data_IF_117773592878
#
_entry.id   IF_117773592878
#
_cell.length_a   1.000
_cell.length_b   1.000
_cell.length_c   1.000
_cell.angle_alpha   90.00
_cell.angle_beta   90.00
_cell.angle_gamma   90.00
#
_symmetry.space_group_name_H-M   'P 1'
#
loop_
_entity.id
_entity.type
_entity.pdbx_description
1 polymer ?
#
# COMPACT_ATOMS: atom_id res chain seq x y z
N UNK A 1 17.12 -2.98 11.67
CA UNK A 1 16.89 -2.50 10.59
C UNK A 1 15.86 -3.58 9.60
N UNK A 2 16.33 -4.45 9.33
CA UNK A 2 15.94 -5.93 8.18
C UNK A 2 14.61 -6.00 8.96
N UNK A 3 14.51 -6.51 10.46
CA UNK A 3 13.94 -7.58 11.40
C UNK A 3 12.44 -6.60 11.50
N UNK A 4 12.12 -5.08 10.93
CA UNK A 4 11.30 -4.56 11.58
C UNK A 4 10.69 -4.14 10.28
N UNK A 5 11.27 -4.49 8.78
CA UNK A 5 10.77 -4.81 7.30
C UNK A 5 10.53 -6.08 7.30
N UNK A 6 10.72 -7.02 7.60
CA UNK A 6 10.00 -8.46 7.19
C UNK A 6 8.86 -8.72 8.40
N UNK A 7 8.84 -7.83 9.43
CA UNK A 7 7.49 -8.29 10.24
C UNK A 7 6.35 -7.49 9.30
N UNK A 8 6.45 -6.32 8.95
CA UNK A 8 5.96 -5.26 8.15
C UNK A 8 5.07 -5.92 6.70
N UNK A 9 6.33 -6.57 6.00
CA UNK A 9 5.79 -7.58 4.49
C UNK A 9 5.16 -8.89 5.16
N UNK A 10 5.16 -9.43 6.48
CA UNK A 10 4.38 -10.53 6.74
C UNK A 10 3.09 -9.69 7.42
N UNK A 11 2.97 -8.75 8.29
CA UNK A 11 1.82 -8.32 8.29
C UNK A 11 0.99 -7.97 7.07
N UNK A 12 1.75 -7.20 5.59
CA UNK A 12 1.23 -7.08 5.06
C UNK A 12 0.68 -8.16 3.65
N UNK A 13 1.45 -9.26 4.42
CA UNK A 13 0.84 -10.51 3.21
C UNK A 13 -0.35 -10.90 3.81
N UNK A 14 -1.41 -11.24 4.72
CA UNK A 14 -2.35 -11.40 5.32
C UNK A 14 -3.36 -11.13 4.62
N UNK A 15 -3.67 -9.30 4.75
CA UNK A 15 -4.60 -8.19 4.36
C UNK A 15 -4.41 -8.77 2.62
N UNK A 16 -3.22 -9.03 2.22
CA UNK A 16 -2.84 -9.05 0.57
C UNK A 16 -3.28 -10.15 -0.13
N UNK A 17 -3.02 -11.20 0.71
CA UNK A 17 -3.91 -12.66 0.74
C UNK A 17 -5.58 -12.96 0.41
N UNK A 18 -6.10 -11.78 1.44
CA UNK A 18 -7.40 -11.52 1.71
C UNK A 18 -8.23 -10.97 0.42
N UNK A 19 -7.50 -10.04 0.05
CA UNK A 19 -7.78 -8.86 -1.48
C UNK A 19 -7.76 -10.24 -2.63
N UNK A 20 -6.88 -10.79 -2.77
CA UNK A 20 -6.80 -12.41 -3.56
C UNK A 20 -7.71 -13.18 -3.57
N UNK A 21 -8.38 -13.31 -2.40
CA UNK A 21 -9.30 -14.41 -2.27
C UNK A 21 -10.50 -13.37 -2.47
N UNK A 22 -11.06 -12.63 -2.38
CA UNK A 22 -11.95 -11.22 -2.83
C UNK A 22 -12.15 -11.66 -4.50
N UNK A 23 -10.71 -11.39 -4.65
CA UNK A 23 -10.71 -11.06 -6.29
C UNK A 23 -11.66 -12.68 -6.10
N UNK A 24 -10.71 -13.46 -5.95
CA UNK A 24 -11.27 -14.99 -6.69
C UNK A 24 -12.62 -15.50 -6.45
N UNK A 25 -13.56 -14.30 -5.36
CA UNK A 25 -14.93 -14.67 -5.39
C UNK A 25 -15.50 -13.88 -6.28
N UNK A 26 -15.04 -13.00 -6.82
CA UNK A 26 -15.77 -11.87 -7.73
C UNK A 26 -15.72 -12.69 -9.42
N UNK A 27 -14.43 -13.50 -9.44
CA UNK A 27 -14.26 -14.70 -11.12
C UNK A 27 -15.74 -15.18 -10.73
N UNK A 28 -16.11 -16.07 -9.37
CA UNK A 28 -16.90 -17.16 -8.97
C UNK A 28 -18.04 -16.56 -9.17
N UNK A 29 -18.20 -15.30 -9.04
CA UNK A 29 -19.76 -14.59 -9.09
C UNK A 29 -20.09 -14.53 -10.72
N UNK A 30 -18.83 -14.04 -11.29
CA UNK A 30 -19.05 -14.32 -13.08
C UNK A 30 -19.05 -15.80 -13.99
N UNK A 31 -18.48 -16.77 -13.00
CA UNK A 31 -18.44 -17.70 -13.50
C UNK A 31 -20.16 -18.72 -13.36
N UNK A 32 -20.82 -18.06 -12.59
CA UNK A 32 -22.07 -19.03 -11.71
C UNK A 32 -23.42 -17.95 -12.64
N UNK A 33 -22.98 -16.70 -12.92
CA UNK A 33 -23.51 -15.74 -14.30
C UNK A 33 -23.59 -16.23 -15.10
N UNK A 34 -21.90 -17.18 -15.63
CA UNK A 34 -22.25 -17.38 -16.96
C UNK A 34 -22.31 -18.64 -17.15
N UNK A 35 -22.35 -19.52 -16.01
CA UNK A 35 -23.24 -21.14 -16.09
C UNK A 35 -24.97 -21.07 -16.03
N UNK A 36 -25.29 -20.02 -15.90
CA UNK A 36 -26.91 -19.73 -15.82
C UNK A 36 -27.41 -20.04 -14.79
N UNK A 37 -26.70 -20.01 -13.41
CA UNK A 37 -27.14 -20.06 -12.51
C UNK A 37 -27.54 -18.86 -11.25
N UNK A 38 -28.20 -17.48 -12.03
CA UNK A 38 -28.33 -16.59 -12.01
C UNK A 38 -27.15 -15.64 -11.20
N UNK A 39 -27.27 -14.28 -10.97
CA UNK A 39 -26.19 -13.40 -10.36
C UNK A 39 -26.00 -13.34 -8.97
N UNK A 40 -25.08 -13.92 -8.68
CA UNK A 40 -24.49 -13.88 -7.48
C UNK A 40 -24.13 -13.13 -6.66
N UNK A 41 -25.24 -12.07 -6.31
CA UNK A 41 -25.09 -10.63 -5.56
C UNK A 41 -23.97 -10.90 -4.27
N UNK A 42 -24.57 -11.74 -3.67
CA UNK A 42 -24.10 -12.05 -2.17
C UNK A 42 -22.10 -12.32 -2.72
N UNK A 43 -21.97 -13.02 -3.39
CA UNK A 43 -20.15 -13.25 -3.98
C UNK A 43 -19.64 -12.00 -4.18
N UNK A 44 -20.40 -10.67 -5.53
CA UNK A 44 -19.78 -10.46 -5.90
C UNK A 44 -19.82 -9.09 -5.15
N UNK A 45 -20.58 -8.74 -4.25
CA UNK A 45 -20.81 -7.57 -3.24
C UNK A 45 -19.27 -8.38 -2.02
N UNK A 46 -19.75 -9.33 -1.60
CA UNK A 46 -18.80 -9.98 -0.93
C UNK A 46 -17.31 -10.31 -1.26
N UNK A 47 -17.10 -10.14 -2.66
CA UNK A 47 -15.87 -10.10 -3.43
C UNK A 47 -15.00 -9.12 -3.21
N UNK A 48 -16.39 -7.81 -3.56
CA UNK A 48 -16.01 -6.67 -3.44
C UNK A 48 -15.80 -6.31 -2.47
N UNK A 49 -16.39 -6.17 -1.29
CA UNK A 49 -15.72 -5.93 0.03
C UNK A 49 -14.45 -6.48 0.29
N UNK A 50 -14.25 -7.40 0.81
CA UNK A 50 -13.13 -8.35 0.87
C UNK A 50 -11.38 -7.48 -0.05
N UNK A 51 -12.18 -7.38 -0.61
CA UNK A 51 -11.06 -6.75 -2.06
C UNK A 51 -10.48 -5.26 -1.11
N UNK A 52 -11.53 -4.15 -1.45
CA UNK A 52 -11.48 -3.35 -1.07
C UNK A 52 -11.16 -2.85 0.40
N UNK A 53 -11.44 -4.22 1.58
CA UNK A 53 -10.99 -4.33 2.83
C UNK A 53 -9.25 -4.48 2.72
N UNK A 54 -8.84 -5.44 1.66
CA UNK A 54 -7.93 -5.92 1.99
C UNK A 54 -6.97 -4.83 1.56
N UNK A 55 -7.08 -3.84 -0.24
CA UNK A 55 -6.79 -2.88 -0.91
C UNK A 55 -6.55 -1.96 0.63
N UNK A 56 -7.27 -1.22 1.35
CA UNK A 56 -7.51 0.00 1.88
C UNK A 56 -6.78 -0.48 3.09
N UNK A 57 -6.43 -1.75 3.69
CA UNK A 57 -5.62 -2.04 4.69
C UNK A 57 -4.16 -2.04 3.96
N UNK A 58 -4.14 -2.80 2.86
CA UNK A 58 -2.70 -2.33 2.61
C UNK A 58 -2.42 -1.42 1.92
N UNK A 59 -3.12 -0.38 1.25
CA UNK A 59 -2.86 0.94 1.15
C UNK A 59 -2.50 2.11 2.43
N UNK A 60 -3.53 2.06 3.55
CA UNK A 60 -3.76 2.73 4.66
C UNK A 60 -2.77 2.47 5.37
N UNK A 61 -1.99 1.06 5.34
CA UNK A 61 -0.74 0.90 6.00
C UNK A 61 1.12 1.08 5.52
N UNK A 62 0.98 0.86 3.91
CA UNK A 62 1.99 1.41 3.41
C UNK A 62 2.36 2.83 3.33
N UNK A 63 0.84 3.71 3.03
CA UNK A 63 0.90 5.06 3.30
C UNK A 63 1.58 5.97 4.67
N UNK A 64 1.38 4.85 5.91
CA UNK A 64 1.73 5.46 7.04
C UNK A 64 3.09 4.81 7.60
N UNK A 65 3.61 3.79 6.87
CA UNK A 65 5.02 3.15 6.83
C UNK A 65 5.89 4.35 5.79
N UNK A 66 5.52 4.81 4.96
CA UNK A 66 6.28 5.23 3.75
C UNK A 66 6.56 6.89 4.36
N UNK A 67 5.55 7.59 5.03
CA UNK A 67 5.59 8.58 5.80
C UNK A 67 6.71 9.05 6.49
N UNK A 68 6.92 7.98 7.53
CA UNK A 68 8.36 7.89 8.58
C UNK A 68 9.61 7.59 7.66
N UNK A 69 9.50 6.84 5.87
CA UNK A 69 10.63 7.16 5.23
C UNK A 69 10.86 8.09 4.34
N UNK A 70 10.43 9.32 4.62
CA UNK A 70 10.87 10.57 4.16
C UNK A 70 11.91 10.82 4.71
N UNK A 71 12.56 10.05 4.24
CA UNK A 71 14.43 10.74 4.21
C UNK A 71 14.69 11.10 2.82
N UNK A 72 13.47 12.00 2.63
CA UNK A 72 13.99 12.71 0.98
C UNK A 72 14.64 14.25 1.52
N UNK A 73 15.44 14.93 1.76
CA UNK A 73 17.10 14.49 1.15
C UNK A 73 17.99 14.96 2.21
N UNK A 74 19.04 14.25 2.93
CA UNK A 74 20.06 15.18 3.54
C UNK A 74 20.54 16.47 2.54
N UNK A 75 20.49 16.50 0.85
CA UNK A 75 21.11 16.80 0.23
C UNK A 75 20.58 18.41 0.64
N UNK A 76 19.36 18.97 1.38
CA UNK A 76 18.82 20.16 1.83
C UNK A 76 19.90 21.18 2.92
N UNK A 77 20.62 20.23 3.33
CA UNK A 77 21.22 20.64 4.61
C UNK A 77 22.60 21.53 3.67
N UNK A 78 23.12 21.26 2.55
CA UNK A 78 24.30 21.48 1.79
C UNK A 78 24.65 22.82 1.12
N UNK A 79 23.07 24.08 1.90
CA UNK A 79 23.04 25.10 0.78
C UNK A 79 22.76 26.53 1.81
N UNK A 80 23.24 26.45 2.91
CA UNK A 80 23.65 27.49 4.20
C UNK A 80 25.07 27.45 4.61
N UNK A 81 26.19 27.09 3.92
CA UNK A 81 27.69 27.37 4.54
C UNK A 81 28.43 28.28 3.39
N UNK A 82 28.08 28.75 2.98
CA UNK A 82 28.94 29.17 1.54
C UNK A 82 28.46 30.34 1.45
N UNK A 83 27.19 31.22 2.33
CA UNK A 83 27.12 32.74 2.09
C UNK A 83 28.05 34.10 3.19
N UNK A 84 28.71 33.15 4.29
CA UNK A 84 29.30 33.58 5.37
C UNK A 84 30.74 33.70 4.76
N UNK A 85 30.87 33.58 3.68
CA UNK A 85 32.74 33.78 2.96
C UNK A 85 32.84 34.56 2.08
N UNK A 86 32.03 35.41 2.22
CA UNK A 86 33.00 36.72 1.38
C UNK A 86 32.82 37.38 2.00
N UNK A 87 34.22 38.05 2.69
CA UNK A 87 34.21 39.05 3.26
C UNK A 87 35.44 39.62 1.97
N UNK A 88 34.80 40.91 1.28
CA UNK A 88 35.56 41.53 0.60
C UNK A 88 36.63 42.79 1.15
N UNK A 89 37.57 42.50 2.61
CA UNK A 89 37.97 43.26 3.08
C UNK A 89 39.42 42.99 3.22
N UNK A 90 40.13 41.85 2.51
CA UNK A 90 41.55 41.75 1.90
C UNK A 90 41.71 42.17 0.87
#
# INVERSE_FOLDING_TARGET
MIYQRLLAILILCIPGAIGVLGWKWMREAFFNYAAGDGFSWLLFIGGGILFLFGLFFVGGFLFYRDEKRNNLQPMLRRKKKQSDQYDPSS
#
